data_IF_987722242212
#
_entry.id   IF_987722242212
#
_cell.length_a   1.000
_cell.length_b   1.000
_cell.length_c   1.000
_cell.angle_alpha   90.00
_cell.angle_beta   90.00
_cell.angle_gamma   90.00
#
_symmetry.space_group_name_H-M   'P 1'
#
loop_
_entity.id
_entity.type
_entity.pdbx_description
1 polymer ?
#
# COMPACT_ATOMS: atom_id res chain seq x y z
N UNK A 1 12.35 30.52 -14.63
CA UNK A 1 11.36 30.34 -13.93
C UNK A 1 11.28 28.47 -12.67
N UNK A 2 11.43 28.96 -11.98
CA UNK A 2 11.02 27.33 -11.43
C UNK A 2 10.06 26.46 -11.71
N UNK A 3 10.94 24.87 -12.19
CA UNK A 3 9.98 23.92 -12.56
C UNK A 3 10.32 23.12 -11.65
N UNK A 4 9.13 21.94 -11.17
CA UNK A 4 8.75 21.13 -9.81
C UNK A 4 8.38 19.75 -11.19
N UNK A 5 9.70 18.54 -11.09
CA UNK A 5 9.73 17.46 -11.62
C UNK A 5 9.15 16.21 -10.66
N UNK A 6 8.57 15.02 -11.16
CA UNK A 6 8.60 14.09 -10.17
C UNK A 6 8.88 12.94 -10.93
N UNK A 7 10.18 12.06 -10.79
CA UNK A 7 10.66 11.06 -11.79
C UNK A 7 10.05 9.54 -10.71
N UNK A 8 9.24 8.91 -11.34
CA UNK A 8 8.84 7.75 -10.98
C UNK A 8 9.42 6.81 -11.33
N UNK A 9 10.10 5.76 -10.48
CA UNK A 9 11.31 4.79 -10.77
C UNK A 9 10.51 3.26 -11.37
N UNK A 10 11.24 2.57 -11.90
CA UNK A 10 10.62 1.01 -12.17
C UNK A 10 9.72 0.86 -11.03
N UNK A 11 8.70 -0.33 -11.08
CA UNK A 11 7.93 -0.73 -10.53
C UNK A 11 8.27 -2.30 -10.18
N UNK A 12 9.10 -2.64 -11.20
CA UNK A 12 9.45 -4.31 -11.00
C UNK A 12 10.64 -4.83 -11.30
N UNK A 13 11.87 -3.88 -11.41
CA UNK A 13 13.39 -3.76 -11.35
C UNK A 13 13.99 -2.99 -10.53
N UNK A 14 14.82 -3.60 -10.08
CA UNK A 14 15.72 -2.82 -9.56
C UNK A 14 16.72 -1.87 -9.96
N UNK A 15 16.72 -0.61 -9.21
CA UNK A 15 17.23 0.10 -9.48
C UNK A 15 18.89 0.44 -9.08
N UNK A 16 19.65 0.76 -9.85
CA UNK A 16 21.09 -0.20 -9.16
C UNK A 16 21.68 1.75 -9.22
N UNK A 17 21.78 2.32 -10.40
CA UNK A 17 21.93 3.85 -10.27
C UNK A 17 21.15 4.88 -11.13
N UNK A 18 21.28 5.83 -10.99
CA UNK A 18 20.59 7.15 -11.14
C UNK A 18 21.36 8.62 -11.27
N UNK A 19 21.67 8.48 -12.35
CA UNK A 19 22.01 10.33 -12.74
C UNK A 19 21.12 11.21 -13.50
N UNK A 20 21.29 12.23 -13.27
CA UNK A 20 20.60 13.54 -13.93
C UNK A 20 20.87 14.34 -14.43
N UNK A 21 20.92 14.36 -15.54
CA UNK A 21 22.11 15.81 -15.92
C UNK A 21 20.60 17.40 -15.67
N UNK A 22 21.60 18.20 -16.02
CA UNK A 22 20.98 19.54 -15.90
C UNK A 22 22.06 20.11 -16.44
N UNK A 23 21.54 21.35 -17.53
CA UNK A 23 22.23 22.64 -17.76
C UNK A 23 23.10 23.19 -17.05
N UNK A 24 24.52 23.58 -16.92
CA UNK A 24 25.41 23.94 -16.07
C UNK A 24 24.72 25.60 -15.81
N UNK A 25 24.22 26.15 -16.28
CA UNK A 25 23.42 27.20 -15.92
C UNK A 25 21.93 27.17 -15.02
N UNK A 26 21.70 26.15 -14.92
CA UNK A 26 20.62 25.33 -14.15
C UNK A 26 20.85 25.02 -12.78
N UNK A 27 20.39 25.80 -11.55
CA UNK A 27 20.13 25.33 -9.75
C UNK A 27 19.44 23.83 -10.10
N UNK A 28 19.84 23.23 -9.82
CA UNK A 28 19.40 21.99 -9.28
C UNK A 28 18.74 21.86 -7.61
N UNK A 29 17.42 21.80 -7.35
CA UNK A 29 16.91 22.01 -5.86
C UNK A 29 16.32 20.68 -5.63
N UNK A 30 16.47 19.88 -4.06
CA UNK A 30 15.58 19.09 -3.90
C UNK A 30 14.14 19.83 -3.48
N UNK A 31 13.12 19.25 -3.68
CA UNK A 31 11.56 19.45 -2.93
C UNK A 31 11.54 18.68 -1.77
N UNK A 32 11.23 19.62 -0.87
CA UNK A 32 10.73 18.71 0.44
C UNK A 32 9.38 18.00 0.17
N UNK A 33 9.31 16.54 -0.01
CA UNK A 33 7.77 15.30 0.76
C UNK A 33 6.80 16.36 1.51
N UNK A 34 6.06 16.18 0.72
CA UNK A 34 4.67 16.57 2.16
C UNK A 34 5.11 15.88 3.18
N UNK A 35 4.56 16.12 4.48
CA UNK A 35 4.86 15.49 5.63
C UNK A 35 3.98 14.25 5.91
N UNK A 36 2.78 14.40 5.02
CA UNK A 36 1.70 13.22 4.71
C UNK A 36 1.83 12.03 4.42
N UNK A 37 2.01 11.44 4.80
CA UNK A 37 2.06 9.82 4.27
C UNK A 37 0.83 8.85 3.99
N UNK A 38 0.26 8.33 2.95
CA UNK A 38 -0.52 7.41 2.77
C UNK A 38 0.42 5.77 3.04
N UNK A 39 0.13 4.84 3.25
CA UNK A 39 1.09 3.75 3.25
C UNK A 39 -0.06 2.41 2.58
N UNK A 40 0.53 1.72 1.68
CA UNK A 40 -0.13 1.01 1.18
C UNK A 40 0.40 -0.07 1.07
N UNK A 41 -0.14 -1.36 1.61
CA UNK A 41 0.59 -2.65 1.82
C UNK A 41 -0.47 -3.89 0.99
N UNK A 42 0.08 -4.69 -0.28
CA UNK A 42 -0.92 -5.38 -0.81
C UNK A 42 0.27 -6.27 -1.64
N UNK A 43 -0.44 -6.91 -3.06
CA UNK A 43 -0.31 -7.44 -3.87
C UNK A 43 0.67 -6.63 -4.86
N UNK A 44 1.24 -7.86 -6.05
CA UNK A 44 1.58 -6.98 -7.64
C UNK A 44 0.21 -5.94 -7.59
N UNK A 45 -0.65 -6.00 -7.38
CA UNK A 45 -1.61 -4.94 -7.92
C UNK A 45 -1.39 -3.98 -7.52
N UNK A 46 -1.31 -3.90 -6.21
CA UNK A 46 -0.78 -2.50 -5.20
C UNK A 46 0.55 -2.45 -5.50
N UNK A 47 1.62 -2.97 -6.42
CA UNK A 47 2.83 -2.76 -6.71
C UNK A 47 3.20 -1.69 -8.01
N UNK A 48 1.47 -2.45 -8.35
CA UNK A 48 1.17 -1.70 -10.09
C UNK A 48 1.36 -2.30 -11.08
N UNK A 49 1.35 -3.56 -10.86
CA UNK A 49 1.01 -4.52 -12.14
C UNK A 49 0.09 -4.29 -13.36
N UNK A 50 0.50 -4.46 -14.24
CA UNK A 50 0.27 -3.94 -15.64
C UNK A 50 -0.10 -2.37 -16.08
N UNK A 51 0.31 -1.87 -15.15
CA UNK A 51 0.25 -0.29 -15.49
C UNK A 51 1.72 -0.48 -16.53
N UNK A 52 0.48 0.49 -17.85
CA UNK A 52 1.85 0.53 -18.57
C UNK A 52 3.28 1.57 -18.24
N UNK A 53 2.90 2.58 -17.44
CA UNK A 53 4.64 3.03 -16.79
C UNK A 53 4.50 3.38 -15.72
N UNK A 54 5.45 3.46 -14.72
CA UNK A 54 5.28 3.77 -13.65
C UNK A 54 4.60 4.41 -12.79
N UNK A 55 4.12 5.84 -13.38
CA UNK A 55 3.53 6.83 -12.90
C UNK A 55 1.97 7.00 -12.97
N UNK A 56 1.68 5.63 -13.78
CA UNK A 56 0.40 5.39 -13.97
C UNK A 56 -0.01 3.83 -12.37
N UNK A 57 0.92 3.61 -11.84
CA UNK A 57 0.12 2.99 -10.85
C UNK A 57 -1.09 3.61 -10.18
N UNK A 58 -1.70 3.32 -9.26
CA UNK A 58 -3.10 3.79 -8.70
C UNK A 58 -2.01 4.64 -8.00
N UNK A 59 -1.40 3.91 -6.80
CA UNK A 59 -0.30 4.61 -5.59
C UNK A 59 -0.02 6.06 -6.43
N UNK A 60 0.77 6.19 -7.22
CA UNK A 60 1.11 7.05 -7.97
C UNK A 60 0.32 8.28 -8.62
N UNK A 61 -0.77 7.68 -8.84
CA UNK A 61 -1.96 8.42 -9.28
C UNK A 61 -2.51 9.18 -8.22
N UNK A 62 -2.89 8.70 -7.11
CA UNK A 62 -3.27 9.24 -5.56
C UNK A 62 -2.28 10.15 -5.47
N UNK A 63 -1.07 9.85 -5.16
CA UNK A 63 -0.11 10.88 -5.03
C UNK A 63 -0.05 12.33 -5.78
N UNK A 64 -0.25 12.10 -6.78
CA UNK A 64 -0.78 13.20 -7.44
C UNK A 64 -1.86 14.37 -7.69
N UNK A 65 -3.35 13.40 -7.21
CA UNK A 65 -4.17 14.15 -7.62
C UNK A 65 -4.48 14.74 -5.87
N UNK A 66 -3.78 14.24 -4.89
CA UNK A 66 -3.83 14.18 -3.22
C UNK A 66 -2.45 15.13 -3.00
N UNK A 67 -2.95 15.75 -1.65
CA UNK A 67 -1.43 16.21 -0.89
C UNK A 67 -0.40 15.30 0.01
N UNK A 68 -0.98 14.27 -0.71
CA UNK A 68 -0.37 12.73 0.20
C UNK A 68 1.04 12.15 -0.72
N UNK A 69 1.80 11.88 0.11
CA UNK A 69 2.76 10.81 -0.64
C UNK A 69 2.63 9.27 -0.39
N UNK A 70 2.53 8.48 -1.23
CA UNK A 70 1.95 7.35 -1.03
C UNK A 70 3.60 6.49 -1.12
N UNK A 71 3.58 5.84 0.13
CA UNK A 71 4.65 4.98 -0.15
C UNK A 71 3.71 3.55 0.03
N UNK A 72 4.59 2.88 -1.33
CA UNK A 72 3.88 1.45 -2.06
C UNK A 72 4.64 -0.04 -1.28
N UNK A 73 4.29 -0.81 -0.92
CA UNK A 73 4.66 -1.53 -0.21
C UNK A 73 3.67 -3.04 -0.99
N UNK A 74 3.36 -3.10 -2.52
CA UNK A 74 3.02 -4.54 -3.18
C UNK A 74 4.41 -4.92 -3.43
N UNK A 75 4.22 -6.13 -3.65
CA UNK A 75 4.52 -7.48 -3.60
C UNK A 75 4.24 -8.82 -4.29
N UNK A 76 4.55 -8.48 -5.51
CA UNK A 76 4.27 -9.50 -6.79
C UNK A 76 4.41 -10.86 -5.85
N UNK A 77 3.22 -11.85 -6.33
CA UNK A 77 2.91 -13.14 -5.64
C UNK A 77 2.93 -13.40 -4.06
N UNK A 78 3.04 -12.36 -3.53
CA UNK A 78 3.05 -12.04 -2.14
C UNK A 78 2.20 -11.05 -1.36
N UNK A 79 2.43 -10.34 -0.12
CA UNK A 79 1.59 -9.78 0.41
C UNK A 79 0.46 -10.97 1.01
N UNK A 80 1.26 -11.73 2.28
CA UNK A 80 0.43 -12.77 2.13
C UNK A 80 -0.25 -11.94 3.92
N UNK A 81 -0.43 -10.73 4.49
CA UNK A 81 -0.80 -10.46 5.58
C UNK A 81 -0.12 -10.54 6.28
N UNK A 82 1.68 -10.80 6.75
CA UNK A 82 2.50 -11.02 7.50
C UNK A 82 2.82 -10.09 8.55
N UNK A 83 2.70 -10.62 9.67
CA UNK A 83 3.36 -9.59 10.90
C UNK A 83 4.97 -8.82 10.47
N UNK A 84 5.45 -9.56 9.93
CA UNK A 84 6.72 -8.87 9.78
C UNK A 84 6.98 -7.58 9.03
N UNK A 85 5.88 -7.43 7.61
CA UNK A 85 5.54 -6.40 7.21
C UNK A 85 4.93 -5.29 8.25
N UNK A 86 4.46 -5.94 9.13
CA UNK A 86 3.18 -4.66 9.90
C UNK A 86 4.32 -4.26 11.06
N UNK A 87 5.23 -5.00 11.54
CA UNK A 87 6.39 -4.49 12.28
C UNK A 87 7.21 -3.45 11.64
N UNK A 88 7.33 -3.81 10.07
CA UNK A 88 7.87 -2.25 9.24
C UNK A 88 6.95 -1.07 8.98
N UNK A 89 5.74 -1.56 8.99
CA UNK A 89 4.90 -0.30 8.51
C UNK A 89 4.38 0.83 9.88
N UNK A 90 4.52 0.14 10.78
CA UNK A 90 4.64 0.61 11.96
C UNK A 90 5.67 1.76 12.66
N UNK A 91 6.89 1.67 11.98
CA UNK A 91 8.08 2.14 12.06
C UNK A 91 8.06 3.91 10.84
N UNK A 92 7.15 3.63 10.05
CA UNK A 92 6.68 4.84 8.89
C UNK A 92 5.64 5.60 9.92
N UNK A 93 6.03 6.68 10.08
CA UNK A 93 5.13 7.58 10.17
C UNK A 93 3.88 7.96 9.35
N UNK A 94 2.82 7.63 9.10
CA UNK A 94 1.53 7.45 8.01
C UNK A 94 0.48 8.18 9.06
N UNK A 95 -0.17 8.98 8.14
CA UNK A 95 -1.94 9.02 8.75
C UNK A 95 -2.64 8.06 8.27
N UNK A 96 -2.69 7.22 7.42
CA UNK A 96 -3.26 6.01 7.19
C UNK A 96 -2.34 4.81 6.98
N UNK A 97 -3.21 3.55 6.96
CA UNK A 97 -2.40 2.69 6.00
C UNK A 97 -3.56 1.80 5.44
N UNK A 98 -3.27 1.49 3.88
CA UNK A 98 -4.38 0.51 2.98
C UNK A 98 -3.87 -1.03 2.78
N UNK A 99 -4.50 -1.81 3.34
CA UNK A 99 -4.31 -3.10 3.24
C UNK A 99 -4.60 -3.91 2.53
N UNK A 100 -4.42 -4.25 1.03
CA UNK A 100 -5.08 -4.68 -0.26
C UNK A 100 -4.09 -6.22 -0.28
N UNK A 101 -4.28 -6.91 0.29
CA UNK A 101 -3.68 -8.77 0.39
C UNK A 101 -4.71 -9.44 -0.26
N UNK A 102 -6.31 -9.03 0.19
CA UNK A 102 -6.80 -10.28 -0.80
C UNK A 102 -6.88 -11.27 -1.92
N UNK A 103 -6.09 -10.74 -2.82
CA UNK A 103 -6.14 -11.08 -4.32
C UNK A 103 -5.26 -12.42 -3.92
N UNK A 104 -4.06 -12.68 -3.10
CA UNK A 104 -3.15 -13.59 -2.24
C UNK A 104 -3.10 -14.57 -1.33
N UNK A 105 -4.21 -14.17 -0.91
CA UNK A 105 -4.40 -14.77 0.85
C UNK A 105 -5.80 -15.83 0.69
N UNK A 106 -5.66 -16.55 0.71
CA UNK A 106 -7.06 -17.73 1.59
C UNK A 106 -7.64 -17.21 2.98
N UNK A 107 -8.90 -18.01 2.57
CA UNK A 107 -9.58 -17.89 3.98
C UNK A 107 -8.75 -18.19 5.35
N UNK A 108 -7.97 -19.22 5.46
CA UNK A 108 -7.39 -19.85 6.18
C UNK A 108 -5.94 -18.64 6.51
N UNK A 109 -5.51 -17.62 6.39
CA UNK A 109 -4.11 -16.21 6.14
C UNK A 109 -5.24 -15.14 6.88
N UNK A 110 -6.57 -15.63 6.15
CA UNK A 110 -7.23 -13.84 6.56
C UNK A 110 -7.78 -14.08 8.16
N UNK A 111 -7.95 -15.23 8.56
CA UNK A 111 -8.61 -16.01 9.39
C UNK A 111 -7.85 -15.71 11.02
N UNK A 112 -6.35 -16.50 10.27
CA UNK A 112 -5.12 -16.20 11.03
C UNK A 112 -4.35 -14.95 11.35
N UNK A 113 -4.34 -14.05 10.19
CA UNK A 113 -2.93 -13.09 10.06
C UNK A 113 -4.24 -11.68 9.82
N UNK A 114 -5.05 -11.73 9.81
CA UNK A 114 -5.62 -10.10 9.83
C UNK A 114 -4.96 -9.26 10.99
N UNK A 115 -5.42 -10.32 12.20
CA UNK A 115 -5.68 -9.58 13.60
C UNK A 115 -4.21 -9.43 13.96
N UNK A 116 -3.25 -10.09 13.84
CA UNK A 116 -1.60 -9.93 14.10
C UNK A 116 -1.11 -9.32 13.64
N UNK A 117 -1.46 -8.75 12.16
CA UNK A 117 -1.09 -7.86 11.20
C UNK A 117 -1.19 -6.22 11.85
N UNK A 118 -2.54 -6.17 12.23
CA UNK A 118 -2.87 -4.92 12.81
C UNK A 118 -2.58 -4.68 14.29
N UNK A 119 -2.60 -5.56 14.76
CA UNK A 119 -1.36 -5.23 16.63
C UNK A 119 -0.45 -5.45 16.36
N UNK A 120 0.75 -5.55 14.97
CA UNK A 120 2.00 -5.70 14.79
C UNK A 120 2.01 -3.74 14.20
N UNK A 121 1.10 -3.30 13.60
CA UNK A 121 0.78 -2.03 12.57
C UNK A 121 0.82 -1.33 14.26
N UNK A 122 -0.06 -1.95 14.76
CA UNK A 122 -0.31 -0.60 16.29
C UNK A 122 0.79 -1.13 17.30
N UNK A 123 1.91 -1.69 17.07
CA UNK A 123 2.90 -1.87 18.09
C UNK A 123 3.85 -0.25 18.11
N UNK A 124 3.55 0.54 17.49
CA UNK A 124 4.53 1.73 17.77
C UNK A 124 3.23 3.07 17.93
N UNK A 125 3.88 3.85 18.42
CA UNK A 125 3.42 5.50 18.80
C UNK A 125 3.04 6.01 17.82
N UNK A 126 3.75 5.85 16.72
CA UNK A 126 3.68 6.37 15.27
C UNK A 126 2.66 5.79 14.62
N UNK A 127 1.72 4.91 14.98
CA UNK A 127 0.59 4.10 14.38
C UNK A 127 -0.10 3.72 15.25
N UNK A 128 -0.28 4.13 16.29
CA UNK A 128 -1.34 3.01 17.22
C UNK A 128 -2.58 3.87 17.67
N UNK A 129 -3.02 5.13 16.68
CA UNK A 129 -4.33 5.62 16.79
C UNK A 129 -4.27 6.21 14.72
N UNK A 130 -4.11 5.45 14.25
CA UNK A 130 -4.02 5.57 13.15
C UNK A 130 -4.76 4.76 12.04
N UNK A 131 -5.66 5.42 11.66
CA UNK A 131 -6.83 4.36 10.37
C UNK A 131 -5.95 3.39 9.67
N UNK A 132 -6.67 2.25 9.77
CA UNK A 132 -6.00 0.60 8.84
C UNK A 132 -7.29 0.30 8.28
N UNK A 133 -7.33 0.51 6.99
CA UNK A 133 -8.03 0.48 5.56
C UNK A 133 -8.13 -0.78 5.12
N UNK A 134 -8.86 -1.90 4.99
CA UNK A 134 -8.31 -2.85 4.26
C UNK A 134 -9.48 -3.03 3.14
N UNK A 135 -9.19 -3.72 1.99
CA UNK A 135 -9.69 -3.33 0.86
C UNK A 135 -10.27 -4.54 0.54
N UNK A 136 -11.35 -4.69 0.34
CA UNK A 136 -12.31 -5.95 -0.26
C UNK A 136 -11.58 -6.90 -2.15
N UNK A 137 -11.69 -7.81 -1.86
CA UNK A 137 -11.36 -8.08 -3.42
C UNK A 137 -12.84 -7.87 -4.14
N UNK A 138 -12.37 -7.11 -5.19
CA UNK A 138 -13.52 -6.74 -6.20
C UNK A 138 -14.04 -8.37 -7.36
N UNK A 139 -15.08 -8.06 -7.34
CA UNK A 139 -15.48 -8.97 -8.34
C UNK A 139 -15.11 -8.98 -9.52
N UNK A 140 -14.40 -9.48 -10.43
CA UNK A 140 -13.23 -8.58 -11.61
C UNK A 140 -14.28 -8.95 -12.87
N UNK A 141 -15.06 -9.80 -12.88
CA UNK A 141 -15.81 -10.73 -14.08
C UNK A 141 -17.18 -9.93 -13.86
N UNK A 142 -17.63 -9.72 -14.94
CA UNK A 142 -19.32 -8.66 -15.19
C UNK A 142 -20.15 -10.16 -15.10
N UNK A 143 -19.71 -11.24 -15.74
CA UNK A 143 -20.57 -12.26 -15.86
C UNK A 143 -20.63 -13.61 -14.71
N UNK A 144 -19.49 -13.59 -13.90
CA UNK A 144 -18.99 -14.79 -13.01
C UNK A 144 -18.85 -13.88 -11.60
N UNK A 145 -20.10 -15.03 -10.76
CA UNK A 145 -20.04 -14.87 -9.35
C UNK A 145 -19.15 -15.75 -8.51
N UNK A 146 -17.87 -15.29 -8.09
CA UNK A 146 -16.86 -16.21 -7.28
C UNK A 146 -17.41 -15.97 -6.07
N UNK A 147 -17.97 -17.22 -5.23
CA UNK A 147 -18.24 -17.39 -3.96
C UNK A 147 -17.36 -16.87 -3.30
N UNK A 148 -16.23 -17.85 -3.50
CA UNK A 148 -14.80 -17.75 -3.00
C UNK A 148 -14.37 -16.47 -2.16
N UNK A 149 -14.93 -15.61 -3.84
CA UNK A 149 -14.39 -14.15 -3.82
C UNK A 149 -15.47 -13.38 -2.38
N UNK A 150 -16.49 -13.53 -1.98
CA UNK A 150 -17.69 -13.32 -1.75
C UNK A 150 -17.43 -13.76 0.01
N UNK A 151 -16.92 -15.04 0.10
CA UNK A 151 -16.45 -15.40 1.20
C UNK A 151 -15.53 -14.96 2.04
N UNK A 152 -13.92 -15.06 1.14
CA UNK A 152 -12.78 -13.71 1.96
C UNK A 152 -13.57 -12.50 2.15
N UNK A 153 -14.38 -12.10 1.74
CA UNK A 153 -14.45 -10.40 1.84
C UNK A 153 -15.66 -10.83 3.04
N UNK A 154 -16.04 -11.91 3.17
CA UNK A 154 -17.02 -11.84 4.62
C UNK A 154 -16.12 -12.23 5.79
N UNK A 155 -15.12 -13.07 5.58
CA UNK A 155 -14.38 -13.41 6.11
C UNK A 155 -13.59 -12.59 7.00
N UNK A 156 -12.78 -11.33 5.70
CA UNK A 156 -12.30 -9.85 6.29
C UNK A 156 -13.46 -9.45 6.99
N UNK A 157 -14.37 -9.16 7.06
CA UNK A 157 -15.04 -8.22 7.56
C UNK A 157 -15.52 -8.54 9.17
N UNK A 158 -15.02 -10.12 9.09
CA UNK A 158 -15.88 -10.65 10.67
C UNK A 158 -14.23 -10.47 11.41
N UNK A 159 -13.09 -10.71 10.77
CA UNK A 159 -11.64 -10.47 11.39
C UNK A 159 -11.50 -8.98 11.50
N UNK A 160 -11.79 -7.88 10.85
CA UNK A 160 -12.12 -6.34 11.07
C UNK A 160 -12.19 -5.85 12.34
N UNK A 161 -14.40 -6.63 12.13
CA UNK A 161 -15.07 -6.61 13.30
C UNK A 161 -14.69 -7.35 14.79
N UNK A 162 -13.93 -8.06 14.78
CA UNK A 162 -13.72 -8.86 15.86
C UNK A 162 -12.27 -8.16 16.63
N UNK A 163 -11.76 -7.34 15.61
CA UNK A 163 -10.34 -6.72 15.66
C UNK A 163 -10.87 -5.61 16.67
N UNK A 164 -11.86 -4.52 16.11
CA UNK A 164 -12.21 -3.36 17.11
C UNK A 164 -13.02 -3.43 18.34
N UNK A 165 -13.70 -4.79 18.50
CA UNK A 165 -13.99 -5.29 19.53
C UNK A 165 -12.68 -5.44 20.54
N UNK A 166 -11.78 -5.83 19.91
CA UNK A 166 -10.94 -5.70 21.03
C UNK A 166 -10.03 -4.96 21.29
N UNK A 167 -10.79 -3.82 20.86
CA UNK A 167 -9.95 -2.44 20.87
C UNK A 167 -8.81 -2.12 19.88
N UNK A 168 -8.50 -2.94 19.19
CA UNK A 168 -7.93 -2.21 17.88
C UNK A 168 -8.15 -1.44 16.63
#
# INVERSE_FOLDING_TARGET
KLRKFRLHLPLYVTLTDLKIGVSNDCKFLSSQLDSKNIVFYGTSITQGGCASRPGLAHTNIISRKTSYNCINFGFDGNGHLETSIGLILSKIKANFYIIDCLPNVDMKLIKTNVIPLIESIRSSHNSIDKPIIFVEQPDAHDNYFDENIVEKNMVLKQQVQKAKNMGN
#
